data_IF_833269064247
#
_entry.id   IF_833269064247
#
_cell.length_a   1.000
_cell.length_b   1.000
_cell.length_c   1.000
_cell.angle_alpha   90.00
_cell.angle_beta   90.00
_cell.angle_gamma   90.00
#
_symmetry.space_group_name_H-M   'P 1'
#
loop_
_entity.id
_entity.type
_entity.pdbx_description
1 polymer ?
#
# COMPACT_ATOMS: atom_id res chain seq x y z
N UNK A 1 -5.20 27.63 -67.31
CA UNK A 1 -5.81 26.36 -66.61
C UNK A 1 -5.19 27.26 -65.41
N UNK A 2 -6.37 27.08 -64.05
CA UNK A 2 -6.08 26.98 -62.86
C UNK A 2 -6.53 25.60 -62.24
N UNK A 3 -5.12 25.20 -61.87
CA UNK A 3 -5.52 23.97 -60.41
C UNK A 3 -5.46 24.25 -59.20
N UNK A 4 -6.92 24.01 -58.75
CA UNK A 4 -7.08 24.72 -57.67
C UNK A 4 -6.60 23.63 -56.14
N UNK A 5 -5.60 24.14 -55.32
CA UNK A 5 -5.54 23.44 -54.46
C UNK A 5 -6.61 22.96 -53.72
N UNK A 6 -6.56 21.28 -53.78
CA UNK A 6 -7.68 20.69 -52.51
C UNK A 6 -6.40 20.64 -51.20
N UNK A 7 -6.84 21.20 -50.18
CA UNK A 7 -6.06 20.90 -48.79
C UNK A 7 -7.03 19.94 -48.11
N UNK A 8 -6.17 18.79 -48.26
CA UNK A 8 -6.54 17.95 -47.73
C UNK A 8 -6.61 18.15 -45.77
N UNK A 9 -7.30 18.35 -45.34
CA UNK A 9 -6.95 18.49 -44.21
C UNK A 9 -6.78 17.14 -43.30
N UNK A 10 -5.85 16.93 -43.17
CA UNK A 10 -5.52 15.00 -42.07
C UNK A 10 -5.37 15.74 -40.93
N UNK A 11 -6.80 15.63 -40.16
CA UNK A 11 -7.16 15.72 -38.99
C UNK A 11 -6.73 14.49 -38.15
N UNK A 12 -5.17 14.49 -37.90
CA UNK A 12 -5.24 13.62 -36.63
C UNK A 12 -5.52 14.00 -35.62
N UNK A 13 -6.27 12.59 -35.06
CA UNK A 13 -6.99 12.25 -34.13
C UNK A 13 -5.84 11.85 -33.13
N UNK A 14 -5.27 12.64 -32.29
CA UNK A 14 -4.64 12.23 -31.06
C UNK A 14 -5.50 11.71 -30.31
N UNK A 15 -5.67 10.40 -30.42
CA UNK A 15 -5.93 9.71 -29.63
C UNK A 15 -5.35 10.44 -27.97
N UNK A 16 -5.98 10.48 -27.23
CA UNK A 16 -5.67 11.04 -25.31
C UNK A 16 -5.83 10.04 -24.41
N UNK A 17 -4.52 9.13 -24.97
CA UNK A 17 -4.12 7.80 -24.14
C UNK A 17 -3.90 8.30 -22.64
N UNK A 18 -4.74 8.83 -22.00
CA UNK A 18 -4.89 9.12 -20.77
C UNK A 18 -3.98 7.79 -19.60
N UNK A 19 -2.75 7.91 -19.24
CA UNK A 19 -2.42 6.94 -18.62
C UNK A 19 -3.65 7.13 -17.50
N UNK A 20 -4.25 5.77 -17.06
CA UNK A 20 -4.80 5.35 -15.72
C UNK A 20 -3.83 5.94 -14.93
N UNK A 21 -3.38 6.82 -14.04
CA UNK A 21 -2.91 7.06 -12.94
C UNK A 21 -3.06 6.19 -12.16
N UNK A 22 -2.34 4.78 -11.82
CA UNK A 22 -2.32 4.44 -10.80
C UNK A 22 -2.26 5.12 -9.40
N UNK A 23 -3.53 5.43 -8.71
CA UNK A 23 -3.40 6.26 -7.87
C UNK A 23 -2.87 5.53 -6.57
N UNK A 24 -1.38 5.71 -6.50
CA UNK A 24 -0.82 5.25 -5.53
C UNK A 24 -1.47 5.59 -4.21
N UNK A 25 -1.28 4.60 -3.13
CA UNK A 25 -2.08 4.58 -2.16
C UNK A 25 -1.14 5.50 -1.33
N UNK A 26 -1.44 6.94 -1.03
CA UNK A 26 -0.52 7.46 -0.49
C UNK A 26 -1.48 7.60 0.87
N UNK A 27 -0.60 7.54 2.18
CA UNK A 27 -1.27 7.65 3.81
C UNK A 27 -1.67 9.22 4.14
N UNK A 28 -2.22 9.35 4.30
CA UNK A 28 -2.82 10.64 4.89
C UNK A 28 -1.84 11.07 6.15
N UNK A 29 -1.92 12.60 6.55
CA UNK A 29 -1.41 13.10 7.58
C UNK A 29 -2.26 12.50 8.82
N UNK A 30 -3.71 12.44 8.66
CA UNK A 30 -4.34 12.52 9.83
C UNK A 30 -4.13 10.41 9.88
N UNK A 31 -4.48 9.61 8.77
CA UNK A 31 -4.28 8.15 9.21
C UNK A 31 -2.69 8.29 10.21
N UNK A 32 -1.59 9.20 9.63
CA UNK A 32 -0.27 8.99 9.96
C UNK A 32 -0.47 9.25 11.91
N UNK A 33 -1.25 10.63 12.12
CA UNK A 33 -1.64 10.71 13.59
C UNK A 33 -2.17 10.01 14.51
N UNK A 34 -3.63 9.31 13.66
CA UNK A 34 -4.33 8.31 14.12
C UNK A 34 -3.80 7.27 14.54
N UNK A 35 -2.99 6.12 13.56
CA UNK A 35 -1.94 5.49 13.87
C UNK A 35 -0.96 5.33 15.15
N UNK A 36 -0.34 6.88 15.05
CA UNK A 36 0.54 7.31 16.32
C UNK A 36 -0.38 7.25 17.76
N UNK A 37 -1.43 8.10 18.00
CA UNK A 37 -2.48 7.95 18.63
C UNK A 37 -2.61 5.93 19.74
N UNK A 38 -3.04 5.77 18.58
CA UNK A 38 -3.68 4.46 18.55
C UNK A 38 -2.96 3.68 19.17
N UNK A 39 -1.49 3.40 19.01
CA UNK A 39 -0.50 2.90 19.43
C UNK A 39 -0.14 3.24 20.64
N UNK A 40 -0.32 4.13 20.86
CA UNK A 40 -0.11 5.08 22.37
C UNK A 40 -1.27 4.82 23.23
N UNK A 41 -2.45 4.96 23.21
CA UNK A 41 -3.46 4.29 23.76
C UNK A 41 -3.48 3.21 24.28
N UNK A 42 -3.13 1.99 23.12
CA UNK A 42 -2.49 0.50 23.37
C UNK A 42 -1.74 0.43 24.74
N UNK A 43 -0.48 1.22 24.63
CA UNK A 43 0.41 0.99 25.14
C UNK A 43 0.25 1.38 26.92
N UNK A 44 -0.66 2.84 27.24
CA UNK A 44 -0.75 3.22 27.95
C UNK A 44 -1.90 2.41 28.76
N UNK A 45 -2.69 2.07 28.01
CA UNK A 45 -4.09 1.09 28.99
C UNK A 45 -3.99 0.01 28.89
N UNK A 46 -3.14 -0.70 28.35
CA UNK A 46 -3.16 -2.01 28.62
C UNK A 46 -2.90 -2.51 29.98
N UNK A 47 -3.50 -3.35 30.55
CA UNK A 47 -3.39 -4.31 32.03
C UNK A 47 -2.73 -5.31 31.81
N UNK A 48 -1.99 -5.73 30.90
CA UNK A 48 -0.54 -6.07 31.20
C UNK A 48 0.24 -5.41 30.04
N UNK A 49 1.19 -5.23 30.92
CA UNK A 49 2.79 -4.69 30.60
C UNK A 49 3.24 -5.28 29.47
N UNK A 50 2.87 -5.43 27.82
CA UNK A 50 3.24 -5.79 26.67
C UNK A 50 3.28 -4.51 25.74
N UNK A 51 4.35 -3.74 25.76
CA UNK A 51 4.82 -3.00 24.90
C UNK A 51 4.65 -3.75 23.32
N UNK A 52 3.92 -3.20 22.66
CA UNK A 52 4.11 -3.05 20.97
C UNK A 52 5.60 -3.40 20.70
N UNK A 53 6.13 -4.54 20.38
CA UNK A 53 7.65 -5.20 19.78
C UNK A 53 7.28 -6.39 19.16
N UNK A 54 8.74 -6.63 18.83
CA UNK A 54 8.92 -7.58 17.57
C UNK A 54 8.22 -8.94 16.92
N UNK A 55 7.90 -8.83 18.43
CA UNK A 55 6.55 -10.56 18.43
C UNK A 55 5.47 -10.06 18.04
N UNK A 56 4.68 -8.89 18.52
CA UNK A 56 3.60 -8.34 18.17
C UNK A 56 3.58 -7.63 16.20
N UNK A 57 4.85 -7.20 16.24
CA UNK A 57 4.97 -7.11 14.70
C UNK A 57 4.97 -8.46 13.85
N UNK A 58 5.82 -9.48 14.58
CA UNK A 58 5.59 -10.76 13.67
C UNK A 58 3.87 -11.11 13.54
N UNK A 59 3.30 -11.26 14.80
CA UNK A 59 1.67 -11.62 14.80
C UNK A 59 0.96 -10.57 14.05
N UNK A 60 0.80 -9.34 13.89
CA UNK A 60 0.17 -8.22 13.23
C UNK A 60 0.79 -8.73 11.80
N UNK A 61 1.93 -8.94 11.18
CA UNK A 61 1.97 -9.18 9.88
C UNK A 61 1.36 -10.27 9.43
N UNK A 62 1.86 -11.68 9.73
CA UNK A 62 0.89 -12.84 9.76
C UNK A 62 -0.17 -12.59 9.71
N UNK A 63 -0.87 -11.85 10.65
CA UNK A 63 -2.79 -11.82 10.44
C UNK A 63 -3.05 -10.87 9.25
N UNK A 64 -2.47 -10.12 8.68
CA UNK A 64 -2.59 -8.82 8.45
C UNK A 64 -2.61 -9.38 6.54
N UNK A 65 -1.35 -11.04 5.89
CA UNK A 65 -1.28 -11.19 4.86
C UNK A 65 -2.63 -12.60 5.32
N UNK A 66 -2.88 -13.48 5.72
CA UNK A 66 -3.77 -14.02 6.33
C UNK A 66 -5.38 -13.15 6.27
N UNK A 67 -5.40 -12.43 6.12
CA UNK A 67 -6.31 -11.59 5.86
C UNK A 67 -7.05 -10.88 4.61
N UNK A 68 -5.89 -10.63 4.25
CA UNK A 68 -6.17 -10.53 2.83
C UNK A 68 -5.70 -11.73 1.72
N UNK A 69 -5.37 -12.64 2.09
CA UNK A 69 -5.19 -14.06 1.24
C UNK A 69 -5.13 -14.86 2.14
N UNK A 70 -6.33 -15.67 2.33
CA UNK A 70 -6.56 -16.18 3.43
C UNK A 70 -6.60 -18.04 2.86
N UNK A 71 -6.72 -17.99 1.61
CA UNK A 71 -6.62 -19.05 0.94
C UNK A 71 -5.29 -19.75 0.26
N UNK A 72 -4.66 -18.67 0.56
CA UNK A 72 -2.70 -18.65 0.12
C UNK A 72 -2.69 -18.71 -1.34
N UNK A 73 -3.32 -18.20 -1.97
CA UNK A 73 -3.70 -18.32 -3.66
C UNK A 73 -2.94 -17.10 -4.49
N UNK A 74 -3.12 -15.74 -3.76
CA UNK A 74 -2.29 -14.69 -4.72
C UNK A 74 -0.77 -14.23 -4.46
N UNK A 75 -0.40 -14.54 -2.62
CA UNK A 75 0.99 -13.68 -2.44
C UNK A 75 1.52 -15.28 -2.76
N UNK A 76 2.60 -14.86 -3.89
CA UNK A 76 3.87 -16.06 -4.02
C UNK A 76 4.86 -15.80 -2.85
N UNK A 77 5.85 -17.13 -2.56
CA UNK A 77 7.13 -17.21 -1.58
C UNK A 77 7.73 -16.08 -1.42
N UNK A 78 7.72 -15.43 -2.80
CA UNK A 78 8.76 -14.70 -2.87
C UNK A 78 8.28 -13.45 -2.36
N UNK A 79 7.14 -13.07 -2.82
CA UNK A 79 6.16 -11.80 -1.75
C UNK A 79 6.16 -11.95 -0.30
N UNK A 80 5.99 -12.70 -0.22
CA UNK A 80 6.26 -13.28 1.46
C UNK A 80 7.72 -12.99 2.07
N UNK A 81 8.07 -13.09 1.60
CA UNK A 81 10.00 -13.58 1.61
C UNK A 81 10.21 -11.68 1.82
N UNK A 82 9.89 -10.79 1.05
CA UNK A 82 9.79 -9.47 0.89
C UNK A 82 9.17 -8.82 1.87
N UNK A 83 8.04 -9.35 1.95
CA UNK A 83 7.63 -8.49 3.43
C UNK A 83 7.95 -9.08 4.40
N UNK A 84 8.71 -10.20 4.90
CA UNK A 84 9.58 -10.71 6.13
C UNK A 84 10.23 -9.16 6.58
N UNK A 85 10.54 -8.57 6.06
CA UNK A 85 11.85 -7.06 6.68
C UNK A 85 10.73 -6.26 7.63
N UNK A 86 9.49 -6.31 7.67
CA UNK A 86 8.65 -5.96 8.37
C UNK A 86 8.37 -6.40 9.56
N UNK A 87 8.66 -7.78 9.89
CA UNK A 87 8.04 -8.93 11.03
C UNK A 87 8.95 -8.13 12.11
N UNK A 88 10.25 -7.06 12.18
CA UNK A 88 10.66 -6.79 13.38
C UNK A 88 10.73 -5.15 13.57
N UNK A 89 9.86 -4.64 12.37
CA UNK A 89 10.08 -3.43 11.86
C UNK A 89 8.53 -2.31 12.47
N UNK A 90 7.68 -3.02 12.36
CA UNK A 90 6.22 -2.77 12.51
C UNK A 90 5.80 -1.79 13.98
N UNK A 91 6.68 -2.53 14.85
CA UNK A 91 6.36 -1.98 16.10
C UNK A 91 6.52 -0.56 16.10
N UNK A 92 8.51 0.01 15.67
CA UNK A 92 9.06 1.31 15.46
C UNK A 92 8.32 1.91 14.37
N UNK A 93 7.64 1.58 13.44
CA UNK A 93 7.48 2.58 12.53
C UNK A 93 5.98 2.55 12.55
N UNK A 94 5.31 1.62 13.32
CA UNK A 94 3.68 2.23 14.05
C UNK A 94 4.04 3.29 15.18
N UNK A 95 5.05 3.68 15.97
CA UNK A 95 5.01 4.51 16.77
C UNK A 95 5.57 5.86 15.87
N UNK A 96 6.14 5.89 15.10
CA UNK A 96 6.31 6.89 13.95
C UNK A 96 5.34 7.31 13.12
N UNK A 97 4.24 6.64 13.35
CA UNK A 97 2.84 6.67 12.39
C UNK A 97 3.03 5.88 10.92
N UNK A 98 3.85 5.61 10.39
CA UNK A 98 4.64 5.11 9.30
C UNK A 98 3.44 3.97 8.49
N UNK A 99 2.97 3.96 7.97
CA UNK A 99 1.69 2.85 7.41
C UNK A 99 2.22 2.13 6.34
N UNK A 100 3.30 3.00 5.64
CA UNK A 100 3.79 2.30 4.37
C UNK A 100 3.91 0.92 3.83
N UNK A 101 4.51 0.01 4.97
CA UNK A 101 4.38 -1.22 5.00
C UNK A 101 2.98 -2.17 4.64
N UNK A 102 1.91 -1.63 5.71
CA UNK A 102 0.68 -2.01 4.74
C UNK A 102 -0.35 -1.69 3.30
N UNK A 103 0.13 -0.26 3.16
CA UNK A 103 0.20 0.58 2.35
C UNK A 103 0.86 -0.76 0.88
N UNK A 104 2.33 -0.95 0.87
CA UNK A 104 2.84 -2.07 -0.15
C UNK A 104 2.21 -3.05 -0.11
N UNK A 105 2.08 -3.61 0.90
CA UNK A 105 1.67 -5.15 0.55
C UNK A 105 0.09 -5.12 0.50
N UNK A 106 -0.87 -3.84 0.60
CA UNK A 106 -2.08 -4.05 -0.12
C UNK A 106 -1.86 -3.56 -1.51
N UNK A 107 -1.13 -2.70 -1.81
CA UNK A 107 -0.75 -2.60 -3.02
C UNK A 107 -0.40 -3.52 -4.04
N UNK A 108 0.26 -4.54 -3.60
CA UNK A 108 1.03 -5.84 -4.27
C UNK A 108 -0.37 -6.72 -4.34
N UNK A 109 -1.11 -6.95 -2.86
CA UNK A 109 -2.46 -7.81 -3.45
C UNK A 109 -3.47 -7.13 -4.46
N UNK A 110 -3.60 -5.70 -4.20
CA UNK A 110 -4.41 -5.34 -5.82
C UNK A 110 -3.94 -5.64 -6.86
N UNK A 111 -2.89 -5.80 -7.03
CA UNK A 111 -1.84 -5.96 -8.49
C UNK A 111 -1.78 -7.14 -8.78
N UNK A 112 -2.07 -8.22 -7.91
CA UNK A 112 -2.34 -9.71 -8.51
C UNK A 112 -4.00 -10.41 -8.27
N UNK A 113 -4.59 -10.06 -7.47
CA UNK A 113 -6.13 -10.14 -7.20
C UNK A 113 -6.67 -9.56 -8.27
#
# INVERSE_FOLDING_TARGET
MRYKHLLTHVVCVFGLCTPLANAALETTREQTWTLRALITELEDTHFVDKRYNDKMSRAHLQTYLERLDPSHLYFTESDVEAFSEYQTTLDDLGRKGELYPAVEVYARYRAIA
#
